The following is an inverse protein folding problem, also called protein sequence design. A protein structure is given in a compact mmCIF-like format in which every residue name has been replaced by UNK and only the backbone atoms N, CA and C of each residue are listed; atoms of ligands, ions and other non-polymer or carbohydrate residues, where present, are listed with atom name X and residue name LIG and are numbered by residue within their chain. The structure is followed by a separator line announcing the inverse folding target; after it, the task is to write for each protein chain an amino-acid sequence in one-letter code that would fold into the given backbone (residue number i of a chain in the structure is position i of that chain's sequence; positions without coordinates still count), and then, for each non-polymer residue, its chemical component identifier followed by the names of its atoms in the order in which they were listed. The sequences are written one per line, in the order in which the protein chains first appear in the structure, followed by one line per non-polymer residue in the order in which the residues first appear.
data_IF_602202710323
#
_entry.id   IF_602202710323
#
_cell.length_a   1.000
_cell.length_b   1.000
_cell.length_c   1.000
_cell.angle_alpha   90.00
_cell.angle_beta   90.00
_cell.angle_gamma   90.00
#
_symmetry.space_group_name_H-M   'P 1'
#
loop_
_entity.id
_entity.type
_entity.pdbx_description
1 polymer ?
#
# COMPACT_ATOMS: atom_id res chain seq x y z
N UNK A 1 22.71 0.46 1.02
CA UNK A 1 20.92 -0.02 0.62
C UNK A 1 20.21 -0.66 1.83
N UNK A 2 20.94 -1.02 2.84
CA UNK A 2 20.17 -2.11 4.15
C UNK A 2 19.27 -1.14 5.37
N UNK A 3 19.69 -0.26 6.05
CA UNK A 3 19.18 0.17 6.98
C UNK A 3 17.73 1.23 6.80
N UNK A 4 17.76 1.93 5.91
CA UNK A 4 16.57 2.93 5.42
C UNK A 4 15.50 2.14 4.91
N UNK A 5 15.77 1.15 3.98
CA UNK A 5 14.90 0.21 3.09
C UNK A 5 14.51 -0.78 3.83
N UNK A 6 15.19 -0.68 5.29
CA UNK A 6 14.47 -2.09 6.13
C UNK A 6 13.56 -0.80 7.10
N UNK A 7 14.05 -0.03 7.40
CA UNK A 7 12.96 0.88 8.52
C UNK A 7 11.53 1.27 7.63
N UNK A 8 11.82 1.48 6.17
CA UNK A 8 10.66 1.97 5.33
C UNK A 8 9.62 1.12 5.21
N UNK A 9 10.00 -0.58 5.48
CA UNK A 9 9.52 -1.80 5.33
C UNK A 9 8.74 -2.20 6.78
N UNK A 10 9.55 -1.82 7.89
CA UNK A 10 8.74 -1.61 8.79
C UNK A 10 7.87 -0.35 8.96
N UNK A 11 8.21 0.70 8.72
CA UNK A 11 7.25 1.77 9.01
C UNK A 11 5.93 1.52 7.94
N UNK A 12 5.95 0.88 6.60
CA UNK A 12 4.82 0.36 5.86
C UNK A 12 4.33 -0.34 6.88
N UNK A 13 4.64 -1.43 7.29
CA UNK A 13 3.96 -2.58 8.09
C UNK A 13 3.22 -1.81 9.46
N UNK A 14 3.94 -0.98 10.09
CA UNK A 14 3.19 -0.55 11.08
C UNK A 14 2.46 0.61 10.73
N UNK A 15 2.24 1.00 9.39
CA UNK A 15 1.35 2.33 8.90
C UNK A 15 -0.32 1.14 8.71
N UNK A 16 -0.30 -0.07 7.84
CA UNK A 16 -0.98 -1.12 7.78
C UNK A 16 -1.28 -1.29 9.38
N UNK A 17 -0.71 -1.71 9.74
CA UNK A 17 -1.10 -2.65 11.07
C UNK A 17 -2.14 -1.11 12.12
N UNK A 18 -1.37 0.25 12.12
CA UNK A 18 -2.05 1.06 13.12
C UNK A 18 -3.80 0.98 12.32
N UNK A 19 -3.67 1.68 10.76
CA UNK A 19 -5.04 2.06 10.23
C UNK A 19 -6.13 0.36 10.23
N UNK A 20 -5.15 -0.60 10.27
CA UNK A 20 -6.33 -1.82 10.64
C UNK A 20 -7.01 -1.69 11.87
N UNK A 21 -6.63 -1.23 12.96
CA UNK A 21 -6.72 -0.93 14.46
C UNK A 21 -7.62 0.66 14.11
N UNK A 22 -7.93 1.41 13.16
CA UNK A 22 -8.63 2.46 13.00
C UNK A 22 -8.40 3.72 13.58
N UNK A 23 -6.94 3.58 13.54
CA UNK A 23 -5.99 4.97 13.27
C UNK A 23 -5.61 5.18 12.23
N UNK A 24 -6.93 5.82 11.36
CA UNK A 24 -6.37 6.15 9.61
C UNK A 24 -5.18 7.55 9.66
N UNK A 25 -5.48 7.97 10.72
CA UNK A 25 -4.60 9.06 10.56
C UNK A 25 -2.87 9.01 10.09
N UNK A 26 -2.91 8.38 11.40
CA UNK A 26 -1.50 7.89 11.42
C UNK A 26 -1.03 6.71 10.68
N UNK A 27 -1.68 6.04 10.22
CA UNK A 27 -1.90 4.67 8.81
C UNK A 27 -1.03 5.31 7.83
N UNK A 28 -1.80 6.13 7.49
CA UNK A 28 -1.38 7.26 6.17
C UNK A 28 -0.06 8.09 6.13
N UNK A 29 -0.01 8.81 7.38
CA UNK A 29 1.34 9.56 7.46
C UNK A 29 2.52 8.36 7.16
N UNK A 30 2.11 7.31 8.06
CA UNK A 30 3.52 6.07 8.01
C UNK A 30 3.54 5.50 6.73
N UNK A 31 2.40 5.30 6.05
CA UNK A 31 2.52 4.78 4.45
C UNK A 31 3.06 5.77 3.48
N UNK A 32 2.75 7.13 3.42
CA UNK A 32 2.83 8.04 2.90
C UNK A 32 4.68 8.74 2.95
N UNK A 33 5.30 8.27 4.66
CA UNK A 33 6.77 8.35 4.91
C UNK A 33 7.56 7.19 3.81
N UNK A 34 7.12 5.97 4.05
CA UNK A 34 7.68 4.62 3.21
C UNK A 34 7.63 4.99 2.19
N UNK A 35 6.42 5.31 1.43
CA UNK A 35 6.16 5.70 -0.30
C UNK A 35 7.86 6.53 -0.20
N UNK A 36 8.26 7.63 0.01
CA UNK A 36 9.27 8.58 0.12
C UNK A 36 10.26 7.66 -0.53
N UNK A 37 10.61 6.80 0.90
CA UNK A 37 11.76 6.11 1.15
C UNK A 37 11.87 5.17 0.26
N UNK A 38 10.77 4.50 -0.57
CA UNK A 38 10.88 3.38 -1.73
C UNK A 38 10.65 3.90 -3.11
N UNK A 39 10.40 5.19 -3.12
CA UNK A 39 10.56 5.88 -4.61
C UNK A 39 12.00 6.57 -4.06
N UNK A 40 12.66 6.49 -3.26
CA UNK A 40 14.11 7.61 -3.25
C UNK A 40 14.80 5.92 -3.89
N UNK A 41 14.58 5.08 -3.08
CA UNK A 41 15.28 3.90 -3.21
C UNK A 41 14.95 2.85 -4.73
N UNK A 42 14.10 3.63 -5.68
CA UNK A 42 13.67 2.97 -6.68
C UNK A 42 12.91 1.66 -6.96
N UNK A 43 12.13 1.20 -5.74
CA UNK A 43 11.48 0.03 -5.18
C UNK A 43 10.48 -0.35 -5.85
N UNK A 44 9.92 -0.38 -6.92
CA UNK A 44 8.45 -0.41 -7.61
C UNK A 44 7.97 -1.31 -6.91
N UNK A 45 8.42 -2.23 -5.95
CA UNK A 45 7.20 -3.37 -5.97
C UNK A 45 7.01 -3.09 -4.56
N UNK A 46 7.82 -2.21 -4.31
CA UNK A 46 7.40 -1.84 -2.52
C UNK A 46 6.29 -0.45 -2.66
N UNK A 47 6.45 0.25 -3.76
CA UNK A 47 6.13 1.04 -3.96
C UNK A 47 4.27 0.59 -3.99
N UNK A 48 4.49 -0.15 -5.22
CA UNK A 48 2.92 -0.91 -5.53
C UNK A 48 2.01 -1.44 -4.02
N UNK A 49 3.16 -2.01 -3.05
CA UNK A 49 2.74 -2.52 -1.97
C UNK A 49 1.75 -1.81 -1.41
N UNK A 50 2.93 -0.65 -0.89
CA UNK A 50 2.47 0.65 -0.01
C UNK A 50 0.99 1.28 -0.48
N UNK A 51 0.29 1.59 -1.92
CA UNK A 51 0.04 1.69 -2.52
C UNK A 51 -1.73 0.47 -2.02
N UNK A 52 -1.01 -0.34 -2.06
CA UNK A 52 -2.44 -1.69 -1.74
C UNK A 52 -2.57 -1.39 0.02
N UNK A 53 -1.44 -1.45 0.59
CA UNK A 53 -1.79 -0.94 2.00
C UNK A 53 -2.48 0.61 2.38
N UNK A 54 -2.67 1.25 1.73
CA UNK A 54 -3.24 2.40 1.70
C UNK A 54 -4.68 2.24 1.48
N UNK A 55 -4.82 1.01 0.44
CA UNK A 55 -6.21 0.95 -0.13
C UNK A 55 -7.28 -0.09 0.58
N UNK A 56 -6.59 -0.92 1.79
CA UNK A 56 -5.93 -1.78 3.00
C UNK A 56 -7.28 -1.00 3.92
N UNK A 57 -6.40 0.04 4.28
CA UNK A 57 -6.76 1.31 5.27
C UNK A 57 -7.93 2.07 5.02
N UNK A 58 -8.28 2.28 3.41
CA UNK A 58 -9.45 3.24 3.23
C UNK A 58 -10.67 1.81 3.47
N UNK A 59 -10.19 1.04 3.07
CA UNK A 59 -11.72 -0.21 2.94
C UNK A 59 -11.83 -0.11 4.47
N UNK A 60 -10.94 -0.52 5.56
CA UNK A 60 -11.06 -1.00 7.01
C UNK A 60 -11.77 0.36 7.81
N UNK A 61 -11.91 1.45 6.72
CA UNK A 61 -12.35 2.62 7.65
C UNK A 61 -13.72 3.03 6.99
N UNK A 62 -13.73 1.89 5.79
CA UNK A 62 -15.20 1.66 5.51
C UNK A 62 -15.43 3.07 4.10
N UNK A 63 -14.61 3.33 3.59
CA UNK A 63 -14.24 4.63 2.36
C UNK A 63 -13.99 3.53 1.22
N UNK A 64 -15.16 2.95 0.80
CA UNK A 64 -14.97 2.00 -0.58
C UNK A 64 -14.42 2.69 -1.66
N UNK A 65 -14.85 3.98 -2.27
CA UNK A 65 -14.11 4.54 -2.78
C UNK A 65 -12.77 4.71 -2.92
N UNK A 66 -12.34 5.61 -1.47
CA UNK A 66 -10.68 5.53 -1.85
C UNK A 66 -10.30 4.34 -2.26
N UNK A 67 -10.72 2.84 -1.54
CA UNK A 67 -9.93 2.03 -1.43
C UNK A 67 -10.27 1.50 -3.01
N UNK A 68 -10.93 1.79 -3.77
CA UNK A 68 -10.90 1.23 -4.91
C UNK A 68 -10.16 2.38 -5.72
N UNK A 69 -9.80 3.55 -5.89
CA UNK A 69 -8.77 4.03 -6.10
C UNK A 69 -7.24 3.63 -6.13
N UNK A 70 -6.93 3.66 -4.70
CA UNK A 70 -5.95 3.03 -4.04
C UNK A 70 -5.41 1.77 -4.84
N UNK A 71 -5.84 0.14 -4.71
CA UNK A 71 -6.34 -0.41 -5.23
C UNK A 71 -6.03 -0.40 -7.00
N UNK A 72 -6.84 0.40 -7.80
CA UNK A 72 -6.21 0.24 -9.22
C UNK A 72 -4.99 1.02 -9.26
N UNK A 73 -4.18 2.06 -8.19
CA UNK A 73 -2.97 2.84 -8.65
C UNK A 73 -2.32 1.05 -8.49
N UNK A 74 -2.49 0.48 -7.41
CA UNK A 74 -1.56 -0.58 -6.90
C UNK A 74 -1.86 -1.38 -8.21
N UNK A 75 -2.35 -1.81 -8.56
CA UNK A 75 -3.05 -2.94 -9.84
C UNK A 75 -2.22 -2.30 -11.00
N UNK A 76 -2.17 -1.10 -11.27
CA UNK A 76 -1.40 -0.25 -12.41
C UNK A 76 0.15 -0.39 -12.16
N UNK A 77 0.87 -0.57 -11.18
CA UNK A 77 1.99 -0.75 -10.86
C UNK A 77 2.74 -1.98 -10.48
N UNK A 78 1.95 -3.36 -10.68
CA UNK A 78 2.11 -4.63 -10.26
C UNK A 78 1.45 -5.46 -11.95
N UNK A 79 1.21 -4.93 -12.77
CA UNK A 79 0.89 -5.51 -13.54
C UNK A 79 2.17 -5.80 -14.56
N UNK A 80 2.84 -4.80 -14.46
CA UNK A 80 4.07 -5.04 -15.16
C UNK A 80 5.49 -5.81 -14.20
N UNK A 81 5.26 -5.86 -13.09
CA UNK A 81 6.05 -6.38 -12.20
C UNK A 81 5.87 -7.65 -11.74
N UNK A 82 4.32 -8.19 -11.67
CA UNK A 82 3.89 -9.98 -11.02
C UNK A 82 2.74 -10.09 -11.73
N UNK A 83 2.06 -10.84 -12.60
CA UNK A 83 0.80 -11.11 -12.61
C UNK A 83 0.17 -11.86 -11.69
N UNK A 84 0.48 -12.83 -10.90
CA UNK A 84 0.39 -13.23 -8.82
C UNK A 84 -0.20 -11.87 -8.41
N UNK A 85 0.49 -11.06 -8.47
CA UNK A 85 -0.19 -9.78 -7.01
C UNK A 85 -1.41 -8.43 -7.85
N UNK A 86 -1.31 -8.89 -9.36
CA UNK A 86 -2.12 -8.04 -10.41
C UNK A 86 -3.33 -9.36 -10.22
N UNK A 87 -3.71 -10.32 -10.46
CA UNK A 87 -5.07 -10.80 -10.41
C UNK A 87 -5.07 -11.23 -8.93
N UNK A 88 -4.56 -11.04 -8.31
CA UNK A 88 -5.14 -11.08 -6.37
C UNK A 88 -5.69 -9.87 -6.50
N UNK A 89 -5.23 -8.45 -7.13
CA UNK A 89 -5.70 -7.40 -6.92
C UNK A 89 -6.99 -6.70 -7.44
N UNK A 90 -7.43 -7.58 -8.50
CA UNK A 90 -8.44 -7.82 -9.26
C UNK A 90 -9.63 -8.24 -8.76
N UNK A 91 -9.01 -9.65 -8.29
CA UNK A 91 -10.08 -10.22 -7.10
C UNK A 91 -10.34 -9.21 -6.06
N UNK A 92 -9.46 -8.67 -5.52
CA UNK A 92 -10.15 -7.93 -4.46
C UNK A 92 -11.21 -6.57 -4.82
N UNK A 93 -10.68 -6.30 -6.14
CA UNK A 93 -11.68 -4.90 -6.37
C UNK A 93 -12.77 -5.01 -6.62
N UNK A 94 -13.06 -6.60 -7.48
CA UNK A 94 -14.14 -7.47 -7.61
C UNK A 94 -14.99 -7.59 -6.50
N UNK A 95 -14.45 -7.52 -5.28
CA UNK A 95 -14.97 -7.75 -3.81
C UNK A 95 -15.58 -6.62 -3.17
N UNK A 96 -14.96 -5.61 -3.19
CA UNK A 96 -14.50 -4.06 -2.70
C UNK A 96 -15.81 -3.47 -3.61
#
# INVERSE_FOLDING_TARGET
MGEDYDAARALALHGLATGLHGDRDAAEARLRRAMGEFEHGGSRHWQARTWEMLGQVAQADGDRAEAERRYRHSLSLYTPLSGRDADRLEGRLAKL
#
